data_IF_364327562376
#
_entry.id   IF_364327562376
#
_cell.length_a   1.000
_cell.length_b   1.000
_cell.length_c   1.000
_cell.angle_alpha   90.00
_cell.angle_beta   90.00
_cell.angle_gamma   90.00
#
_symmetry.space_group_name_H-M   'P 1'
#
loop_
_entity.id
_entity.type
_entity.pdbx_description
1 polymer ?
#
# COMPACT_ATOMS: atom_id res chain seq x y z
N UNK A 1 63.49 17.49 -10.52
CA UNK A 1 62.14 18.11 -10.55
C UNK A 1 61.26 17.17 -10.89
N UNK A 2 60.62 17.37 -9.86
CA UNK A 2 59.77 15.48 -10.32
C UNK A 2 58.66 15.57 -11.43
N UNK A 3 58.11 15.31 -12.08
CA UNK A 3 57.13 16.40 -12.59
C UNK A 3 55.47 15.05 -12.47
N UNK A 4 55.08 15.46 -11.54
CA UNK A 4 53.66 14.05 -11.26
C UNK A 4 52.75 14.08 -11.90
N UNK A 5 52.45 13.22 -12.73
CA UNK A 5 51.55 13.18 -13.66
C UNK A 5 49.74 12.55 -12.81
N UNK A 6 48.95 13.82 -12.76
CA UNK A 6 47.80 13.35 -12.28
C UNK A 6 46.91 12.39 -13.20
N UNK A 7 47.08 11.01 -12.43
CA UNK A 7 46.02 10.82 -12.92
C UNK A 7 44.37 10.94 -12.50
N UNK A 8 43.81 11.38 -13.44
CA UNK A 8 42.65 11.09 -13.32
C UNK A 8 42.00 9.93 -13.27
N UNK A 9 40.92 9.35 -12.01
CA UNK A 9 40.45 8.65 -12.14
C UNK A 9 39.22 8.92 -12.48
N UNK A 10 38.63 8.46 -13.69
CA UNK A 10 36.70 8.76 -13.30
C UNK A 10 36.09 8.12 -12.95
N UNK A 11 35.56 8.25 -12.09
CA UNK A 11 34.59 7.37 -11.21
C UNK A 11 33.64 7.16 -12.12
N UNK A 12 33.54 6.08 -12.86
CA UNK A 12 32.13 5.70 -13.35
C UNK A 12 31.02 5.41 -12.08
N UNK A 13 30.40 6.17 -12.24
CA UNK A 13 29.54 6.05 -11.19
C UNK A 13 28.45 5.80 -12.00
N UNK A 14 28.80 3.72 -12.27
CA UNK A 14 27.05 2.90 -12.62
C UNK A 14 26.24 3.34 -11.61
N UNK A 15 25.12 4.06 -11.95
CA UNK A 15 23.81 4.21 -11.47
C UNK A 15 23.22 2.98 -12.09
N UNK A 16 23.89 1.65 -11.09
CA UNK A 16 22.71 0.51 -11.11
C UNK A 16 21.33 0.98 -10.62
N UNK A 17 20.32 1.51 -12.00
CA UNK A 17 19.15 0.66 -11.61
C UNK A 17 18.97 -0.26 -11.36
N UNK A 18 18.94 -0.74 -9.97
CA UNK A 18 18.75 -1.90 -8.93
C UNK A 18 17.49 -2.02 -8.93
N UNK A 19 17.24 -3.19 -9.20
CA UNK A 19 15.16 -4.04 -9.01
C UNK A 19 14.96 -2.99 -7.89
N UNK A 20 13.21 -2.93 -8.09
CA UNK A 20 12.24 -2.17 -6.97
C UNK A 20 11.75 -3.03 -6.50
N UNK A 21 11.80 -4.13 -6.36
CA UNK A 21 11.45 -5.19 -5.00
C UNK A 21 13.41 -4.91 -3.95
N UNK A 22 12.78 -4.53 -2.93
CA UNK A 22 13.70 -3.49 -1.95
C UNK A 22 13.85 -4.52 -0.90
N UNK A 23 14.78 -4.78 -0.55
CA UNK A 23 15.25 -5.60 0.94
C UNK A 23 14.45 -4.99 2.20
N UNK A 24 14.45 -3.91 1.94
CA UNK A 24 13.83 -2.67 2.92
C UNK A 24 13.52 -1.14 2.97
N UNK A 25 12.43 -0.76 2.96
CA UNK A 25 11.80 0.48 2.06
C UNK A 25 12.81 1.56 3.02
N UNK A 26 13.58 2.07 4.17
CA UNK A 26 14.42 2.23 4.33
C UNK A 26 15.69 2.82 3.76
N UNK A 27 15.82 1.56 2.76
CA UNK A 27 17.15 1.90 2.34
C UNK A 27 16.79 2.34 0.93
N UNK A 28 15.84 2.77 0.09
CA UNK A 28 15.52 3.15 -1.05
C UNK A 28 14.76 4.62 -0.83
N UNK A 29 15.28 5.40 -1.60
CA UNK A 29 15.04 7.30 -1.39
C UNK A 29 14.25 7.34 -1.92
N UNK A 30 13.43 7.90 -1.33
CA UNK A 30 12.25 8.38 -1.54
C UNK A 30 10.63 7.08 -1.04
N UNK A 31 11.08 5.87 -1.10
CA UNK A 31 10.32 4.83 -0.81
C UNK A 31 9.46 5.15 0.43
N UNK A 32 10.26 5.51 1.65
CA UNK A 32 9.92 6.25 2.57
C UNK A 32 9.04 6.95 3.17
N UNK A 33 9.21 8.03 2.02
CA UNK A 33 7.65 9.14 2.06
C UNK A 33 6.37 8.96 2.37
N UNK A 34 6.44 7.32 1.80
CA UNK A 34 4.95 6.84 1.77
C UNK A 34 4.50 6.20 3.02
N UNK A 35 5.32 6.46 4.49
CA UNK A 35 5.06 5.69 5.18
C UNK A 35 5.35 6.56 6.74
N UNK A 36 4.67 6.37 7.66
CA UNK A 36 4.95 7.44 9.18
C UNK A 36 6.18 7.25 9.37
N UNK A 37 6.85 8.35 9.55
CA UNK A 37 8.36 8.34 10.08
C UNK A 37 9.11 7.78 9.31
N UNK A 38 9.00 7.52 7.88
CA UNK A 38 9.80 6.78 7.29
C UNK A 38 9.72 5.37 7.40
N UNK A 39 8.67 4.67 8.62
CA UNK A 39 8.93 3.56 8.94
C UNK A 39 8.07 2.57 8.71
N UNK A 40 8.31 1.48 8.10
CA UNK A 40 7.09 0.29 7.39
C UNK A 40 6.29 -0.19 9.34
N UNK A 41 5.29 -0.73 8.67
CA UNK A 41 4.09 -1.72 9.59
C UNK A 41 5.35 -3.02 10.34
N UNK A 42 5.34 -3.22 11.10
CA UNK A 42 6.50 -3.94 11.90
C UNK A 42 5.42 -5.35 12.25
N UNK A 43 6.18 -6.51 12.17
CA UNK A 43 5.49 -8.08 12.79
C UNK A 43 4.61 -8.58 11.97
N UNK A 44 5.14 -8.35 10.34
CA UNK A 44 5.00 -9.20 9.17
C UNK A 44 6.45 -10.09 8.76
N UNK A 45 6.57 -11.09 9.32
CA UNK A 45 7.68 -11.72 9.50
C UNK A 45 8.24 -13.08 8.40
N UNK A 46 7.39 -13.24 7.19
CA UNK A 46 7.37 -13.74 6.27
C UNK A 46 8.33 -13.50 4.96
N UNK A 47 9.92 -14.10 5.13
CA UNK A 47 10.55 -13.43 4.19
C UNK A 47 9.91 -13.94 3.08
N UNK A 48 9.54 -14.99 2.57
CA UNK A 48 8.96 -14.66 1.23
C UNK A 48 8.55 -13.52 0.90
N UNK A 49 7.51 -12.58 1.97
CA UNK A 49 6.72 -11.32 1.12
C UNK A 49 8.03 -10.72 0.32
N UNK A 50 7.21 -10.05 -0.40
CA UNK A 50 8.10 -8.77 -1.83
C UNK A 50 7.60 -7.43 -1.04
N UNK A 51 8.58 -6.79 -0.65
CA UNK A 51 8.37 -5.08 -0.29
C UNK A 51 8.73 -4.63 -2.10
N UNK A 52 7.55 -3.97 -2.45
CA UNK A 52 7.64 -3.41 -3.86
C UNK A 52 7.83 -1.85 -3.50
N UNK A 53 8.49 -0.86 -3.85
CA UNK A 53 8.72 0.57 -3.89
C UNK A 53 7.71 0.46 -5.07
N UNK A 54 6.81 1.11 -5.23
CA UNK A 54 5.41 1.03 -6.27
C UNK A 54 6.13 2.62 -6.70
N UNK A 55 6.88 2.43 -8.34
CA UNK A 55 6.98 3.16 -9.20
C UNK A 55 6.70 3.53 -10.28
N UNK A 56 6.38 4.51 -10.98
CA UNK A 56 5.62 5.58 -11.75
C UNK A 56 6.51 6.47 -12.62
N UNK A 57 6.46 6.45 -13.49
CA UNK A 57 7.90 7.86 -14.52
C UNK A 57 8.29 7.82 -13.89
N UNK A 58 9.58 6.51 -13.46
CA UNK A 58 11.15 6.56 -12.62
C UNK A 58 10.66 7.54 -10.93
N UNK A 59 9.38 7.65 -10.74
CA UNK A 59 8.96 7.99 -8.93
C UNK A 59 8.59 7.41 -8.71
N UNK A 60 9.04 6.98 -7.30
CA UNK A 60 8.60 6.47 -6.19
C UNK A 60 6.54 7.05 -5.40
N UNK A 61 5.69 6.51 -5.91
CA UNK A 61 4.73 6.63 -5.67
C UNK A 61 3.92 6.44 -4.50
N UNK A 62 4.01 4.82 -4.18
CA UNK A 62 3.31 4.40 -2.69
C UNK A 62 4.59 3.09 -2.55
N UNK A 63 4.30 2.07 -1.56
CA UNK A 63 4.93 0.80 -0.88
C UNK A 63 3.71 -0.23 -1.24
N UNK A 64 4.02 -1.28 -1.89
CA UNK A 64 2.88 -2.73 -1.04
C UNK A 64 4.14 -3.90 -0.63
N UNK A 65 3.31 -4.59 0.34
CA UNK A 65 3.50 -6.00 1.03
C UNK A 65 3.12 -7.18 0.23
N UNK A 66 3.58 -7.29 -0.79
CA UNK A 66 3.03 -8.13 -1.55
C UNK A 66 3.03 -9.84 -1.34
N UNK A 67 2.25 -10.71 -1.49
CA UNK A 67 2.96 -11.94 -1.46
C UNK A 67 2.26 -12.38 -2.83
N UNK A 68 3.88 -13.31 -3.39
CA UNK A 68 3.34 -13.93 -4.68
C UNK A 68 3.03 -15.14 -4.57
N UNK A 69 2.90 -15.75 -3.67
CA UNK A 69 2.10 -17.10 -3.25
C UNK A 69 1.33 -17.02 -3.79
N UNK A 70 0.28 -16.02 -2.40
CA UNK A 70 -0.85 -15.72 -3.04
C UNK A 70 -1.58 -14.27 -3.81
N UNK A 71 -0.39 -14.06 -4.81
CA UNK A 71 -0.31 -12.96 -5.91
C UNK A 71 -1.34 -12.07 -5.29
N UNK A 72 -1.51 -11.28 -4.15
CA UNK A 72 -2.20 -10.40 -3.73
C UNK A 72 -0.97 -9.46 -2.68
N UNK A 73 -1.60 -8.05 -2.56
CA UNK A 73 -0.54 -7.04 -1.99
C UNK A 73 -1.20 -7.68 -0.12
N UNK A 74 -0.44 -8.22 0.50
CA UNK A 74 -0.97 -7.98 2.11
C UNK A 74 -1.41 -6.89 2.83
N UNK A 75 -0.47 -5.46 2.33
CA UNK A 75 -0.57 -4.43 2.16
C UNK A 75 -0.28 -3.42 1.53
N UNK A 76 -1.03 -2.41 0.91
CA UNK A 76 -0.61 -0.59 0.34
C UNK A 76 -0.35 0.28 1.47
N UNK A 77 0.71 0.75 1.80
CA UNK A 77 0.94 1.81 2.49
C UNK A 77 1.29 3.20 1.58
N UNK A 78 0.50 4.73 1.77
CA UNK A 78 0.76 5.69 1.13
C UNK A 78 0.27 7.00 1.80
N UNK A 79 0.42 8.02 1.22
CA UNK A 79 0.07 9.49 2.28
C UNK A 79 -1.14 9.80 0.67
N UNK A 80 -2.10 10.18 1.71
CA UNK A 80 -3.25 11.17 1.47
C UNK A 80 -3.02 12.11 0.63
N UNK A 81 -3.46 12.82 -0.90
CA UNK A 81 -2.91 14.02 -1.53
C UNK A 81 -3.92 14.89 -1.68
N UNK A 82 -4.59 14.94 -0.96
CA UNK A 82 -6.42 15.78 -0.66
C UNK A 82 -6.66 16.27 -2.02
N UNK A 83 -7.61 15.45 -2.16
CA UNK A 83 -8.46 16.00 -3.64
C UNK A 83 -10.00 16.41 -3.45
N UNK A 84 -10.83 16.41 -4.90
CA UNK A 84 -11.86 16.33 -4.79
C UNK A 84 -12.94 15.32 -5.12
N UNK A 85 -12.08 14.06 -5.25
CA UNK A 85 -12.78 12.56 -5.28
C UNK A 85 -12.56 12.19 -7.24
N UNK A 86 -12.40 12.92 -7.57
CA UNK A 86 -12.54 12.72 -9.45
C UNK A 86 -11.46 11.08 -9.43
N UNK A 87 -12.55 10.17 -10.31
CA UNK A 87 -11.97 8.99 -10.50
C UNK A 87 -11.36 8.96 -12.11
N UNK A 88 -10.82 8.38 -12.86
CA UNK A 88 -9.86 8.22 -14.16
C UNK A 88 -10.34 6.70 -14.35
N UNK A 89 -10.71 6.37 -15.05
CA UNK A 89 -11.18 5.51 -15.15
C UNK A 89 -10.13 4.50 -16.34
N UNK A 90 -9.36 5.67 -17.02
CA UNK A 90 -8.83 5.38 -18.36
C UNK A 90 -7.27 5.68 -18.69
N UNK A 91 -6.97 4.06 -17.07
CA UNK A 91 -5.42 4.12 -16.90
C UNK A 91 -5.36 2.53 -17.72
N UNK A 92 -4.15 2.10 -18.35
CA UNK A 92 -4.38 0.97 -18.73
C UNK A 92 -4.20 0.13 -17.19
N UNK A 93 -4.28 -1.18 -16.96
CA UNK A 93 -3.76 -1.99 -15.84
C UNK A 93 -2.11 -2.12 -16.23
N UNK A 94 -1.48 -2.37 -15.32
CA UNK A 94 0.05 -2.69 -14.78
C UNK A 94 0.42 -3.97 -14.52
N UNK A 95 1.42 -4.12 -14.94
CA UNK A 95 2.46 -5.36 -14.14
C UNK A 95 3.56 -4.83 -13.32
N UNK A 96 4.67 -5.56 -12.93
CA UNK A 96 5.58 -5.20 -11.85
C UNK A 96 6.90 -6.08 -12.49
N UNK A 97 7.35 -5.72 -13.53
CA UNK A 97 8.63 -6.41 -14.20
C UNK A 97 9.42 -6.90 -13.44
N UNK A 98 9.48 -6.64 -11.87
CA UNK A 98 10.94 -6.84 -11.43
C UNK A 98 10.42 -8.32 -10.05
N UNK A 99 9.12 -8.28 -10.43
CA UNK A 99 8.65 -9.29 -9.48
C UNK A 99 8.91 -11.26 -10.61
N UNK A 100 9.32 -10.86 -11.98
CA UNK A 100 8.93 -11.86 -13.17
C UNK A 100 10.69 -11.77 -13.39
N UNK A 101 11.23 -11.36 -13.80
CA UNK A 101 12.71 -10.96 -14.13
C UNK A 101 13.55 -10.44 -12.54
N UNK A 102 14.80 -11.00 -12.48
CA UNK A 102 15.96 -10.35 -12.17
C UNK A 102 16.53 -8.96 -12.03
N UNK A 103 16.37 -8.77 -13.47
CA UNK A 103 16.56 -6.89 -14.40
C UNK A 103 15.84 -6.66 -14.83
N UNK A 104 14.70 -6.89 -14.59
CA UNK A 104 13.27 -6.55 -14.79
C UNK A 104 13.08 -4.97 -14.08
N UNK A 105 12.60 -4.47 -14.91
CA UNK A 105 12.56 -2.71 -14.87
C UNK A 105 11.59 -1.95 -13.23
N UNK A 106 12.85 -1.10 -12.76
CA UNK A 106 11.74 -0.72 -11.59
C UNK A 106 10.86 0.10 -11.73
N UNK A 107 10.01 0.17 -12.55
CA UNK A 107 8.90 0.73 -13.10
C UNK A 107 7.55 -0.16 -13.15
N UNK A 108 6.72 0.10 -12.61
CA UNK A 108 5.24 -0.23 -13.20
C UNK A 108 5.14 -0.12 -14.61
N UNK A 109 4.92 -1.43 -15.53
CA UNK A 109 4.42 -0.76 -17.11
C UNK A 109 3.37 -1.51 -17.41
N UNK A 110 2.74 -1.01 -18.61
CA UNK A 110 1.40 -1.47 -19.02
C UNK A 110 1.05 -2.34 -19.82
N UNK A 111 0.45 -3.50 -19.22
CA UNK A 111 0.72 -5.35 -19.95
C UNK A 111 0.33 -5.09 -21.24
N UNK A 112 1.53 -5.52 -22.48
CA UNK A 112 1.14 -5.56 -23.61
C UNK A 112 0.05 -6.58 -23.95
N UNK A 113 -0.33 -5.91 -25.41
CA UNK A 113 -1.46 -6.25 -26.03
C UNK A 113 -1.34 -7.45 -27.08
N UNK A 114 -0.13 -8.66 -25.98
CA UNK A 114 -0.08 -9.43 -26.88
C UNK A 114 0.54 -10.95 -25.87
N UNK A 115 1.47 -11.60 -26.20
CA UNK A 115 1.93 -12.96 -26.08
C UNK A 115 2.19 -12.38 -23.94
N UNK A 116 1.93 -12.60 -22.65
CA UNK A 116 2.13 -12.41 -21.96
C UNK A 116 3.40 -13.74 -21.89
N UNK A 117 4.49 -12.98 -21.18
CA UNK A 117 6.17 -14.11 -21.16
C UNK A 117 5.35 -15.25 -20.07
N UNK A 118 5.19 -16.49 -20.35
CA UNK A 118 4.79 -17.24 -18.45
C UNK A 118 5.25 -16.99 -17.48
N UNK A 119 6.40 -16.31 -16.89
CA UNK A 119 7.18 -15.88 -15.81
C UNK A 119 6.23 -15.17 -15.17
N UNK A 120 5.68 -14.28 -15.75
CA UNK A 120 4.84 -12.90 -14.96
C UNK A 120 3.64 -13.88 -14.68
N UNK A 121 3.02 -14.89 -14.84
CA UNK A 121 1.65 -15.88 -14.20
C UNK A 121 2.32 -16.50 -12.89
N UNK A 122 3.60 -16.30 -12.77
CA UNK A 122 3.79 -17.35 -11.68
C UNK A 122 4.44 -16.53 -10.68
N UNK A 123 4.89 -14.86 -10.69
CA UNK A 123 5.01 -13.91 -10.08
C UNK A 123 3.96 -13.27 -9.46
N UNK A 124 2.81 -12.61 -10.10
CA UNK A 124 1.99 -12.35 -9.89
C UNK A 124 0.50 -12.20 -10.73
N UNK A 125 -0.01 -11.95 -10.07
CA UNK A 125 -1.61 -12.11 -10.87
C UNK A 125 -1.67 -11.27 -12.17
N UNK A 126 -2.51 -11.57 -12.97
CA UNK A 126 -2.63 -10.80 -14.54
C UNK A 126 -4.56 -10.79 -14.70
N UNK A 127 -3.95 -10.37 -15.69
CA UNK A 127 -5.21 -9.64 -15.94
C UNK A 127 -6.68 -10.95 -16.48
N UNK A 128 -6.01 -11.71 -16.80
CA UNK A 128 -7.06 -12.91 -17.16
C UNK A 128 -7.37 -14.09 -15.92
N UNK A 129 -6.37 -13.18 -14.68
CA UNK A 129 -6.84 -14.59 -13.65
C UNK A 129 -8.05 -13.81 -12.83
N UNK A 130 -8.81 -12.75 -13.66
CA UNK A 130 -10.02 -11.62 -13.13
C UNK A 130 -11.12 -11.93 -14.70
N UNK A 131 -10.95 -12.51 -15.49
CA UNK A 131 -11.31 -12.40 -17.18
C UNK A 131 -12.72 -13.22 -16.95
N UNK A 132 -13.04 -14.02 -16.10
CA UNK A 132 -14.02 -15.22 -16.01
C UNK A 132 -14.95 -14.92 -14.59
N UNK A 133 -14.24 -14.24 -13.66
CA UNK A 133 -15.32 -14.10 -12.49
C UNK A 133 -16.05 -13.32 -12.50
N UNK A 134 -17.11 -13.21 -12.48
CA UNK A 134 -18.06 -11.84 -12.78
C UNK A 134 -18.47 -11.30 -11.38
N UNK A 135 -18.09 -12.28 -10.57
CA UNK A 135 -18.45 -11.89 -8.78
C UNK A 135 -17.57 -10.79 -8.43
N UNK A 136 -16.32 -10.73 -8.60
CA UNK A 136 -15.38 -9.79 -8.26
C UNK A 136 -15.18 -8.91 -9.15
N UNK A 137 -14.62 -7.68 -8.46
CA UNK A 137 -13.69 -6.42 -8.72
C UNK A 137 -12.19 -6.14 -8.80
N UNK A 138 -11.76 -5.46 -9.36
CA UNK A 138 -10.54 -5.21 -9.03
C UNK A 138 -10.33 -4.46 -8.16
N UNK A 139 -10.25 -4.28 -6.60
CA UNK A 139 -10.31 -3.61 -5.05
C UNK A 139 -9.23 -3.19 -5.02
N UNK A 140 -9.06 -1.79 -5.20
CA UNK A 140 -7.37 -1.34 -4.47
C UNK A 140 -7.19 -0.85 -3.59
N UNK A 141 -6.12 -1.11 -3.04
CA UNK A 141 -5.83 -1.08 -1.70
C UNK A 141 -5.40 0.57 -1.57
N UNK A 142 -4.44 1.16 -2.42
CA UNK A 142 -4.15 2.66 -2.43
C UNK A 142 -5.46 2.76 -3.39
N UNK A 143 -6.53 3.60 -3.38
CA UNK A 143 -7.48 3.98 -4.19
C UNK A 143 -7.22 4.89 -5.21
N UNK A 144 -7.51 5.33 -6.51
CA UNK A 144 -7.30 6.54 -7.49
C UNK A 144 -8.21 7.88 -6.30
N UNK A 145 -9.22 7.97 -6.07
CA UNK A 145 -9.82 8.66 -5.68
C UNK A 145 -9.06 9.63 -4.18
N UNK A 146 -8.16 8.84 -3.57
CA UNK A 146 -7.27 9.36 -2.73
C UNK A 146 -6.05 10.25 -3.12
N UNK A 147 -5.24 9.99 -4.31
CA UNK A 147 -4.40 10.97 -5.14
C UNK A 147 -5.10 11.84 -6.17
N UNK A 148 -4.04 12.33 -6.00
CA UNK A 148 -4.61 13.96 -6.72
C UNK A 148 -3.85 14.01 -8.43
N UNK A 149 -2.43 14.14 -9.00
CA UNK A 149 -2.01 13.99 -10.08
C UNK A 149 -2.56 13.17 -10.38
N UNK A 150 -2.52 12.82 -12.11
CA UNK A 150 -2.38 11.97 -13.22
C UNK A 150 -1.66 10.77 -13.34
N UNK A 151 -0.36 10.87 -13.01
CA UNK A 151 0.33 10.18 -12.36
C UNK A 151 0.29 9.34 -10.79
N UNK A 152 0.25 10.43 -10.43
CA UNK A 152 0.08 9.50 -8.77
C UNK A 152 -1.25 8.18 -8.94
N UNK A 153 -2.53 8.75 -9.79
CA UNK A 153 -3.81 8.08 -10.11
C UNK A 153 -3.20 6.69 -10.67
N UNK A 154 -2.86 7.04 -11.96
CA UNK A 154 -2.30 5.94 -12.88
C UNK A 154 -1.29 4.82 -12.05
N UNK A 155 -0.61 5.16 -11.21
CA UNK A 155 0.47 4.76 -10.24
C UNK A 155 -0.91 3.64 -9.49
N UNK A 156 -1.66 3.96 -9.03
CA UNK A 156 -2.49 2.77 -8.31
C UNK A 156 -3.19 1.63 -9.31
N UNK A 157 -3.02 1.55 -10.53
CA UNK A 157 -3.55 1.00 -11.61
C UNK A 157 -2.79 -0.36 -11.97
N UNK A 158 -1.81 -0.53 -10.75
CA UNK A 158 -1.30 -1.75 -10.83
C UNK A 158 -1.64 -3.23 -10.26
N UNK A 159 -1.85 -4.20 -10.54
CA UNK A 159 -2.33 -5.66 -10.19
C UNK A 159 -1.60 -6.18 -8.66
N UNK A 160 -0.37 -5.44 -8.08
CA UNK A 160 0.15 -5.70 -7.14
C UNK A 160 -0.56 -4.74 -6.15
N UNK A 161 -1.51 -3.89 -6.27
CA UNK A 161 -1.94 -3.25 -5.40
C UNK A 161 -3.95 -3.54 -5.68
N UNK A 162 -3.97 -4.91 -5.55
CA UNK A 162 -5.04 -4.86 -5.79
C UNK A 162 -5.49 -6.60 -5.85
N UNK A 163 -7.17 -6.12 -5.31
CA UNK A 163 -7.40 -7.95 -3.99
C UNK A 163 -8.82 -7.94 -5.25
N UNK A 164 -8.88 -9.53 -5.34
CA UNK A 164 -10.52 -9.62 -5.41
C UNK A 164 -11.51 -9.12 -4.49
N UNK A 165 -12.33 -8.05 -5.10
CA UNK A 165 -13.14 -7.80 -3.70
C UNK A 165 -14.38 -8.55 -4.19
N UNK A 166 -15.73 -8.78 -3.43
CA UNK A 166 -16.94 -8.65 -3.94
C UNK A 166 -17.56 -7.39 -4.45
N UNK A 167 -18.53 -7.51 -5.57
CA UNK A 167 -19.11 -6.42 -6.23
C UNK A 167 -20.04 -5.72 -5.54
N UNK A 168 -20.44 -6.23 -4.94
CA UNK A 168 -21.62 -5.31 -3.91
C UNK A 168 -20.72 -5.05 -2.73
N UNK A 169 -19.96 -5.57 -1.94
CA UNK A 169 -19.19 -4.54 -1.25
C UNK A 169 -18.41 -3.46 -1.41
N UNK A 170 -17.24 -3.77 -2.97
CA UNK A 170 -16.71 -2.62 -3.87
C UNK A 170 -17.19 -1.44 -3.93
N UNK A 171 -18.32 -1.59 -4.74
CA UNK A 171 -18.85 -0.39 -5.32
C UNK A 171 -20.17 -0.07 -4.04
N UNK A 172 -20.13 -0.71 -3.12
CA UNK A 172 -21.43 -0.36 -1.89
C UNK A 172 -20.29 0.09 -0.78
N UNK A 173 -20.85 -0.74 0.26
CA UNK A 173 -19.92 -0.37 1.84
C UNK A 173 -18.26 0.30 1.67
N UNK A 174 -17.32 -0.27 1.06
CA UNK A 174 -16.27 -0.07 0.69
C UNK A 174 -15.98 1.67 -0.09
N UNK A 175 -16.31 1.27 -1.15
CA UNK A 175 -16.26 2.86 -1.59
C UNK A 175 -16.77 4.08 -0.94
N UNK A 176 -17.99 3.45 0.02
CA UNK A 176 -18.62 4.87 0.63
C UNK A 176 -17.98 5.25 2.12
N UNK A 177 -17.02 3.99 2.62
CA UNK A 177 -16.04 4.81 3.20
C UNK A 177 -14.85 5.23 3.01
N UNK A 178 -14.70 4.76 1.92
CA UNK A 178 -13.25 5.64 1.33
C UNK A 178 -13.42 7.01 0.79
N UNK A 179 -14.62 6.93 0.29
CA UNK A 179 -15.09 8.39 0.24
C UNK A 179 -14.94 9.07 1.63
N UNK A 180 -15.85 8.65 2.71
CA UNK A 180 -16.25 9.47 4.27
C UNK A 180 -14.55 9.29 4.24
N UNK A 181 -12.99 8.48 4.08
CA UNK A 181 -11.79 8.98 4.67
C UNK A 181 -11.65 9.87 3.82
N UNK A 182 -11.91 10.56 2.76
CA UNK A 182 -11.52 11.35 1.55
C UNK A 182 -12.03 12.32 2.32
N UNK A 183 -13.12 12.95 2.37
CA UNK A 183 -13.84 14.05 3.53
C UNK A 183 -13.30 14.62 4.89
N UNK A 184 -13.02 13.64 5.56
CA UNK A 184 -12.66 13.47 6.79
C UNK A 184 -11.10 14.03 6.57
N UNK A 185 -10.10 13.57 6.46
CA UNK A 185 -8.85 13.82 5.91
C UNK A 185 -8.49 15.34 4.97
N UNK A 186 -9.44 15.70 4.16
CA UNK A 186 -9.64 16.77 3.69
C UNK A 186 -9.82 17.84 4.48
N UNK A 187 -10.53 17.63 5.24
CA UNK A 187 -11.77 18.73 6.42
C UNK A 187 -10.50 19.08 7.42
N UNK A 188 -10.10 17.73 8.37
CA UNK A 188 -9.48 18.05 9.42
C UNK A 188 -8.18 17.74 9.67
N UNK A 189 -7.71 17.20 8.62
CA UNK A 189 -5.88 16.59 8.98
C UNK A 189 -5.39 17.97 8.21
N UNK A 190 -4.33 18.47 8.85
CA UNK A 190 -3.34 19.50 8.70
C UNK A 190 -2.18 19.69 8.25
N UNK A 191 -1.45 18.39 8.39
CA UNK A 191 -0.19 18.06 8.05
C UNK A 191 -0.57 16.72 6.94
N UNK A 192 0.34 15.94 6.69
CA UNK A 192 0.42 14.51 5.72
C UNK A 192 -0.40 13.64 6.96
N UNK A 193 -1.45 13.08 6.07
CA UNK A 193 -2.32 11.90 6.67
C UNK A 193 -1.61 10.58 6.05
N UNK A 194 -1.00 9.36 6.28
CA UNK A 194 -0.53 8.33 5.78
C UNK A 194 -1.17 7.36 6.25
N UNK A 195 -1.75 6.17 4.95
CA UNK A 195 -2.70 5.31 5.09
C UNK A 195 -1.99 4.06 4.94
N UNK A 196 -2.89 3.20 5.69
CA UNK A 196 -1.84 1.52 5.22
C UNK A 196 -3.61 0.88 5.28
N UNK A 197 -3.50 0.14 4.01
CA UNK A 197 -4.56 -0.96 3.53
C UNK A 197 -4.22 -2.31 3.07
N UNK A 198 -5.36 -2.90 3.69
CA UNK A 198 -4.63 -4.22 4.36
C UNK A 198 -5.52 -5.14 4.02
N UNK A 199 -5.52 -6.77 4.09
CA UNK A 199 -6.66 -7.60 3.88
C UNK A 199 -5.73 -9.13 4.74
N UNK A 200 -7.00 -9.60 5.01
CA UNK A 200 -6.83 -11.31 5.74
C UNK A 200 -7.28 -12.01 4.79
N UNK A 201 -6.71 -13.14 4.60
CA UNK A 201 -7.37 -14.44 3.89
C UNK A 201 -7.61 -15.75 5.09
N UNK A 202 -8.30 -16.26 3.84
CA UNK A 202 -8.53 -17.96 4.88
C UNK A 202 -8.89 -18.81 3.62
N UNK A 203 -8.09 -18.58 2.92
CA UNK A 203 -7.37 -19.76 1.80
C UNK A 203 -8.15 -19.61 1.06
N UNK A 204 -9.10 -18.92 0.54
CA UNK A 204 -10.56 -18.83 -0.67
C UNK A 204 -9.21 -18.35 -1.80
N UNK A 205 -9.32 -19.08 -2.80
CA UNK A 205 -8.73 -18.81 -4.09
C UNK A 205 -9.87 -18.55 -5.24
N UNK A 206 -9.64 -17.52 -6.18
CA UNK A 206 -9.69 -17.71 -7.77
C UNK A 206 -8.87 -18.80 -8.39
N UNK A 207 -9.70 -19.66 -8.76
CA UNK A 207 -9.50 -20.63 -9.50
C UNK A 207 -9.32 -20.38 -11.26
N UNK A 208 -8.55 -20.61 -12.08
CA UNK A 208 -8.24 -20.82 -13.77
C UNK A 208 -7.57 -21.86 -14.23
N UNK A 209 -8.20 -22.42 -15.18
CA UNK A 209 -7.91 -23.68 -15.36
C UNK A 209 -7.46 -24.74 -14.56
N UNK A 210 -7.97 -24.80 -13.51
CA UNK A 210 -8.27 -25.59 -12.64
C UNK A 210 -6.78 -25.83 -11.21
N UNK A 211 -6.31 -24.62 -11.78
CA UNK A 211 -5.34 -24.15 -10.85
C UNK A 211 -5.77 -22.97 -9.99
N UNK A 212 -5.25 -22.75 -8.41
CA UNK A 212 -5.29 -21.68 -7.65
C UNK A 212 -4.28 -20.46 -7.83
N UNK A 213 -4.83 -19.71 -8.28
CA UNK A 213 -4.35 -17.92 -9.20
C UNK A 213 -4.13 -17.10 -8.02
N UNK A 214 -5.27 -16.47 -7.44
CA UNK A 214 -5.32 -15.31 -6.97
C UNK A 214 -6.13 -15.32 -5.40
N UNK A 215 -5.86 -14.90 -4.22
CA UNK A 215 -6.48 -15.35 -3.16
C UNK A 215 -7.38 -14.31 -2.74
N UNK A 216 -8.43 -14.94 -2.29
CA UNK A 216 -9.78 -13.64 -1.98
C UNK A 216 -9.85 -13.20 -0.62
N UNK A 217 -9.72 -12.10 -0.53
CA UNK A 217 -9.87 -11.82 1.34
C UNK A 217 -11.20 -11.91 1.81
N UNK A 218 -10.73 -12.28 3.00
CA UNK A 218 -11.56 -12.89 3.96
C UNK A 218 -12.23 -11.16 4.58
N UNK A 219 -11.34 -10.13 5.11
CA UNK A 219 -11.62 -8.87 5.10
C UNK A 219 -10.77 -8.19 4.81
N UNK A 220 -11.19 -6.65 4.31
CA UNK A 220 -10.47 -5.58 4.17
C UNK A 220 -10.19 -4.74 5.42
N UNK A 221 -9.25 -4.32 5.76
CA UNK A 221 -9.17 -3.49 6.49
C UNK A 221 -7.85 -1.92 6.02
N UNK A 222 -8.67 -1.13 6.61
CA UNK A 222 -7.76 0.66 7.25
C UNK A 222 -7.45 1.10 7.86
N UNK A 223 -6.40 1.92 7.61
CA UNK A 223 -5.92 2.45 9.30
C UNK A 223 -5.20 3.59 8.68
N UNK A 224 -5.43 4.65 9.43
CA UNK A 224 -4.91 6.37 8.99
C UNK A 224 -3.87 6.76 10.08
N UNK A 225 -3.02 7.84 10.36
CA UNK A 225 -2.61 8.44 10.96
C UNK A 225 -1.98 9.52 10.25
N UNK A 226 -2.38 10.77 11.25
CA UNK A 226 -2.28 12.24 10.74
C UNK A 226 -2.46 13.18 12.44
N UNK A 227 -1.09 13.13 12.53
CA UNK A 227 -0.67 13.77 13.97
C UNK A 227 -0.72 15.49 13.96
N UNK A 228 -1.00 15.70 12.76
CA UNK A 228 -1.39 17.19 12.29
C UNK A 228 -2.85 17.72 11.97
N UNK A 229 -3.94 18.17 13.06
CA UNK A 229 -4.95 17.73 12.48
C UNK A 229 -6.12 18.78 13.41
N UNK A 230 -6.65 19.28 12.93
CA UNK A 230 -7.98 20.45 13.64
C UNK A 230 -8.47 19.85 14.93
N UNK A 231 -7.83 21.16 15.81
CA UNK A 231 -8.09 20.36 17.42
C UNK A 231 -9.63 21.01 17.50
N UNK A 232 -10.10 22.17 16.89
CA UNK A 232 -11.60 22.01 16.79
C UNK A 232 -12.43 21.99 16.05
N UNK A 233 -11.84 20.87 15.49
CA UNK A 233 -13.26 19.86 15.03
C UNK A 233 -14.31 19.24 15.98
N UNK A 234 -15.39 18.95 15.55
CA UNK A 234 -16.58 18.64 16.19
C UNK A 234 -15.66 17.13 16.65
N UNK A 235 -16.54 17.17 17.98
CA UNK A 235 -16.07 15.60 18.79
C UNK A 235 -16.29 14.75 18.32
N UNK A 236 -16.89 14.35 17.66
CA UNK A 236 -17.58 12.79 16.96
C UNK A 236 -16.55 12.92 15.93
N UNK A 237 -15.47 13.77 15.64
CA UNK A 237 -14.41 13.55 14.32
C UNK A 237 -13.27 13.51 14.97
N UNK A 238 -13.11 14.43 16.34
CA UNK A 238 -11.59 14.72 17.55
C UNK A 238 -11.20 13.84 17.23
N UNK A 239 -12.31 12.56 17.62
CA UNK A 239 -11.86 11.46 18.83
C UNK A 239 -11.37 10.27 18.09
N UNK A 240 -11.59 10.55 16.40
CA UNK A 240 -10.83 9.87 15.54
C UNK A 240 -9.53 10.34 15.13
N UNK A 241 -9.44 11.01 15.56
CA UNK A 241 -7.53 11.30 15.35
C UNK A 241 -6.40 11.94 16.58
N UNK A 242 -5.32 11.63 16.51
CA UNK A 242 -4.74 11.89 14.88
C UNK A 242 -4.80 9.80 14.14
N UNK A 243 -5.00 9.18 15.34
CA UNK A 243 -5.36 7.80 13.92
C UNK A 243 -6.63 7.33 14.24
N UNK A 244 -6.99 6.56 13.27
CA UNK A 244 -8.43 5.77 13.19
C UNK A 244 -8.19 4.40 12.46
N UNK A 245 -9.12 3.31 12.42
CA UNK A 245 -8.91 2.10 11.22
C UNK A 245 -10.72 1.72 11.34
N UNK A 246 -10.65 1.01 10.01
CA UNK A 246 -11.57 0.26 9.85
C UNK A 246 -11.39 -1.17 9.67
N UNK A 247 -12.26 -2.03 9.60
CA UNK A 247 -12.74 -3.10 8.96
C UNK A 247 -13.92 -4.23 8.54
N UNK A 248 -14.05 -4.46 7.37
CA UNK A 248 -15.01 -5.00 6.94
C UNK A 248 -15.12 -5.98 6.29
N UNK A 249 -15.55 -7.23 6.04
CA UNK A 249 -15.99 -8.50 5.94
C UNK A 249 -15.98 -8.07 4.22
N UNK A 250 -14.97 -8.92 3.12
CA UNK A 250 -15.65 -9.01 2.02
C UNK A 250 -16.49 -10.43 1.31
N UNK A 251 -17.86 -9.74 1.90
CA UNK A 251 -19.20 -10.59 1.48
C UNK A 251 -19.95 -9.64 1.15
N UNK A 252 -21.02 -10.78 0.44
CA UNK A 252 -22.63 -9.82 -0.02
C UNK A 252 -23.03 -9.52 1.24
N UNK A 253 -23.12 -9.81 2.19
CA UNK A 253 -24.17 -9.96 2.94
C UNK A 253 -22.79 -9.74 4.61
N UNK A 254 -23.81 -8.86 5.48
CA UNK A 254 -22.83 -8.71 6.46
C UNK A 254 -21.21 -7.91 6.16
N UNK A 255 -21.03 -7.05 5.26
CA UNK A 255 -20.14 -6.30 4.62
C UNK A 255 -20.19 -4.47 5.65
N UNK A 256 -21.25 -5.04 6.19
CA UNK A 256 -20.73 -3.15 7.10
C UNK A 256 -19.21 -3.25 7.36
N UNK A 257 -19.00 -1.74 7.18
CA UNK A 257 -17.64 -1.00 7.62
C UNK A 257 -17.54 -0.83 9.19
N UNK A 258 -16.53 -1.48 10.26
CA UNK A 258 -16.73 -1.33 11.78
C UNK A 258 -15.41 -0.42 12.02
N UNK A 259 -15.34 0.81 11.87
CA UNK A 259 -14.86 1.45 12.40
C UNK A 259 -14.05 1.68 14.19
N UNK A 260 -12.98 1.55 14.61
CA UNK A 260 -12.50 1.08 15.60
C UNK A 260 -11.10 1.91 15.42
N UNK A 261 -10.23 2.00 16.91
CA UNK A 261 -9.09 2.43 17.20
C UNK A 261 -8.01 1.59 16.12
N UNK A 262 -6.86 1.82 16.33
CA UNK A 262 -5.69 1.34 15.39
C UNK A 262 -5.32 0.36 16.28
N UNK A 263 -5.45 0.29 17.60
CA UNK A 263 -5.18 -0.55 18.41
C UNK A 263 -6.28 -1.95 18.66
N UNK A 264 -7.29 -1.90 18.53
CA UNK A 264 -8.23 -2.93 18.61
C UNK A 264 -8.00 -3.70 17.12
N UNK A 265 -7.48 -2.93 16.04
CA UNK A 265 -7.56 -3.66 14.51
C UNK A 265 -6.04 -4.51 14.95
N UNK A 266 -5.50 -3.94 15.16
CA UNK A 266 -3.78 -4.79 15.30
C UNK A 266 -3.91 -5.74 16.72
N UNK A 267 -4.89 -5.85 17.30
CA UNK A 267 -5.57 -7.12 18.34
C UNK A 267 -5.80 -7.92 17.08
N UNK A 268 -7.02 -7.68 16.56
CA UNK A 268 -7.75 -8.53 15.29
C UNK A 268 -6.85 -8.97 14.48
N UNK A 269 -5.62 -7.95 13.79
CA UNK A 269 -4.97 -8.72 12.90
C UNK A 269 -3.95 -9.53 13.40
N UNK A 270 -3.35 -9.45 15.00
CA UNK A 270 -2.62 -10.79 15.19
C UNK A 270 -3.43 -11.88 15.81
N UNK A 271 -4.79 -12.09 15.59
CA UNK A 271 -5.34 -13.13 15.48
C UNK A 271 -6.15 -13.95 14.47
N UNK A 272 -5.84 -12.89 13.26
CA UNK A 272 -6.40 -13.56 12.52
C UNK A 272 -5.30 -13.57 11.06
N UNK A 273 -4.14 -13.15 10.79
CA UNK A 273 -3.01 -13.20 10.24
C UNK A 273 -1.79 -13.48 11.17
N UNK A 274 -0.98 -14.25 9.94
CA UNK A 274 0.63 -14.69 10.46
C UNK A 274 1.41 -13.56 10.71
N UNK A 275 1.31 -12.73 12.35
CA UNK A 275 2.16 -11.83 11.97
C UNK A 275 2.35 -11.94 13.96
N UNK A 276 3.87 -11.25 13.81
CA UNK A 276 4.06 -11.18 15.36
C UNK A 276 3.28 -10.56 16.45
N UNK A 277 3.57 -10.94 17.37
CA UNK A 277 2.52 -10.28 19.00
C UNK A 277 3.11 -8.85 19.04
N UNK A 278 4.60 -8.48 18.57
CA UNK A 278 4.70 -7.09 18.55
C UNK A 278 4.48 -5.97 16.72
N UNK A 279 3.35 -7.01 16.05
CA UNK A 279 2.43 -5.85 15.01
C UNK A 279 2.04 -4.44 15.69
N UNK A 280 2.57 -3.47 14.86
CA UNK A 280 2.18 -1.93 15.18
C UNK A 280 2.27 -1.86 13.24
N UNK A 281 1.00 -0.96 13.19
CA UNK A 281 0.77 -0.51 11.59
C UNK A 281 1.59 0.73 11.66
N UNK A 282 1.73 2.32 13.03
CA UNK A 282 2.39 3.15 12.59
C UNK A 282 3.26 3.34 13.95
N UNK A 283 4.48 3.77 13.21
CA UNK A 283 5.53 3.79 14.57
C UNK A 283 5.79 4.50 15.67
N UNK A 284 5.62 4.38 16.46
CA UNK A 284 5.34 4.63 17.96
C UNK A 284 3.77 5.22 18.13
N UNK A 285 3.07 4.22 17.65
CA UNK A 285 1.24 4.63 17.32
C UNK A 285 1.04 6.03 16.88
N UNK A 286 1.12 6.22 15.87
CA UNK A 286 1.71 7.89 14.99
C UNK A 286 1.34 8.74 16.19
N UNK A 287 2.73 8.52 17.22
CA UNK A 287 2.41 9.92 18.40
C UNK A 287 4.01 10.34 17.34
N UNK A 288 3.30 11.79 17.65
CA UNK A 288 4.65 13.04 16.98
C UNK A 288 5.72 13.08 18.17
N UNK A 289 7.01 13.05 17.42
CA UNK A 289 7.75 13.11 18.38
C UNK A 289 7.87 14.02 18.98
N UNK A 290 8.12 14.07 20.56
CA UNK A 290 8.41 15.43 21.02
C UNK A 290 9.25 16.61 20.45
N UNK A 291 8.91 18.01 19.95
CA UNK A 291 9.93 19.10 19.59
C UNK A 291 11.15 19.28 20.64
N UNK A 292 10.61 18.99 21.89
CA UNK A 292 11.90 19.00 23.24
C UNK A 292 12.91 17.79 23.11
N UNK A 293 14.11 17.83 23.30
CA UNK A 293 15.01 17.25 23.44
C UNK A 293 14.47 16.59 24.81
N UNK A 294 14.95 14.79 24.53
CA UNK A 294 14.46 14.13 25.67
C UNK A 294 15.16 13.91 26.91
N UNK A 295 16.13 14.98 26.91
CA UNK A 295 16.51 15.51 28.23
C UNK A 295 15.34 16.43 29.25
N UNK A 296 14.75 16.78 28.68
CA UNK A 296 13.50 17.88 29.21
C UNK A 296 11.98 16.61 29.39
N UNK A 297 11.98 16.10 28.87
CA UNK A 297 10.74 15.07 29.57
C UNK A 297 10.49 14.36 30.46
N UNK A 298 11.65 14.39 31.38
CA UNK A 298 11.98 14.03 32.93
C UNK A 298 11.49 14.96 34.08
N UNK A 299 11.24 16.08 33.66
CA UNK A 299 11.01 17.51 34.52
C UNK A 299 9.76 17.43 34.81
N UNK A 300 8.83 16.57 34.85
CA UNK A 300 7.30 17.49 34.97
C UNK A 300 6.76 16.38 35.69
#
# INVERSE_FOLDING_TARGET
MIIFRTLVFALIINFFTSATVVLDFNHVERCKDSLYMGTPPRGFIDTKLKKICQRYADKPRYVTLYDPQKRIPVYSAYTFKKTEGDRRVDYPWMYEPQLAEIDGNGNMMPFPTGYLHMKFEDSQAVLNDYSDVVLYERGHLNPDQHQSTPHDRAATYTLTNVVPEIREFNIGPWREYEEQIRIRLNNFCRGTAYIVTGVTTRGNMIRRNNQDRVAIPEDVWSAYCCTEYDRNAPHDVRIRFPTYAALAKNSKDGNRVHEMSVQELEIFLKNNMDVDQNLQLFYDNCISPSPLPLYLQHTI
#
